data_IF_821086550763
#
_entry.id   IF_821086550763
#
_cell.length_a   1.000
_cell.length_b   1.000
_cell.length_c   1.000
_cell.angle_alpha   90.00
_cell.angle_beta   90.00
_cell.angle_gamma   90.00
#
_symmetry.space_group_name_H-M   'P 1'
#
loop_
_entity.id
_entity.type
_entity.pdbx_description
1 polymer ?
#
# COMPACT_ATOMS: atom_id res chain seq x y z
N UNK A 1 20.44 27.42 -1.84
CA UNK A 1 20.64 26.06 -1.73
C UNK A 1 18.91 25.74 -0.98
N UNK A 2 18.29 24.64 -1.83
CA UNK A 2 17.08 24.04 -0.86
C UNK A 2 18.21 23.30 -0.32
N UNK A 3 17.34 23.31 1.21
CA UNK A 3 17.71 22.41 2.10
C UNK A 3 17.14 21.11 2.22
N UNK A 4 17.70 20.06 2.29
CA UNK A 4 17.64 18.61 2.19
C UNK A 4 15.85 18.08 3.08
N UNK A 5 15.92 19.07 3.88
CA UNK A 5 14.91 18.61 4.96
C UNK A 5 13.59 19.26 4.53
N UNK A 6 13.21 19.79 3.26
CA UNK A 6 12.20 20.80 2.90
C UNK A 6 11.04 20.39 1.77
N UNK A 7 11.48 18.33 1.88
CA UNK A 7 10.38 17.81 1.09
C UNK A 7 8.54 17.88 1.69
N UNK A 8 8.47 18.51 1.17
CA UNK A 8 6.94 18.63 1.82
C UNK A 8 6.55 17.12 1.87
N UNK A 9 5.63 16.70 3.00
CA UNK A 9 5.08 15.41 3.04
C UNK A 9 4.77 15.08 2.00
N UNK A 10 4.16 13.64 1.51
CA UNK A 10 3.23 13.41 0.48
C UNK A 10 1.57 14.03 0.92
N UNK A 11 1.40 13.78 0.30
CA UNK A 11 -0.18 14.11 0.05
C UNK A 11 -0.78 13.71 -1.01
N UNK A 12 -2.34 13.51 -0.26
CA UNK A 12 -3.13 12.15 -1.42
C UNK A 12 -3.40 13.12 -2.82
N UNK A 13 -3.37 14.31 -2.99
CA UNK A 13 -3.67 15.22 -3.97
C UNK A 13 -2.45 15.14 -4.67
N UNK A 14 -1.24 14.42 -4.32
CA UNK A 14 -0.19 14.18 -5.51
C UNK A 14 -0.27 12.77 -6.22
N UNK A 15 -1.23 11.96 -5.85
CA UNK A 15 -1.26 10.99 -5.90
C UNK A 15 -2.32 10.57 -7.72
N UNK A 16 -1.64 9.76 -8.59
CA UNK A 16 -2.64 9.51 -9.41
C UNK A 16 -3.69 8.64 -9.03
N UNK A 17 -4.76 8.68 -9.71
CA UNK A 17 -6.15 7.77 -9.77
C UNK A 17 -5.94 6.33 -9.11
N UNK A 18 -5.13 5.54 -9.70
CA UNK A 18 -4.91 4.37 -9.44
C UNK A 18 -4.42 3.99 -7.90
N UNK A 19 -2.97 5.12 -7.70
CA UNK A 19 -2.32 5.12 -6.64
C UNK A 19 -3.36 5.40 -5.27
N UNK A 20 -4.39 6.68 -5.47
CA UNK A 20 -5.78 7.06 -4.41
C UNK A 20 -6.35 5.87 -4.27
N UNK A 21 -6.63 5.13 -5.45
CA UNK A 21 -8.20 3.98 -4.93
C UNK A 21 -7.25 3.04 -4.73
N UNK A 22 -6.22 2.72 -4.39
CA UNK A 22 -5.33 1.36 -4.41
C UNK A 22 -5.43 2.11 -2.61
N UNK A 23 -4.91 3.14 -1.92
CA UNK A 23 -4.40 3.25 -1.03
C UNK A 23 -5.74 3.65 -0.41
N UNK A 24 -7.12 3.71 -0.76
CA UNK A 24 -8.39 4.39 0.11
C UNK A 24 -8.92 2.51 0.56
N UNK A 25 -8.79 1.50 -0.72
CA UNK A 25 -8.96 0.43 -0.56
C UNK A 25 -8.03 -0.73 0.84
N UNK A 26 -7.05 -0.04 1.11
CA UNK A 26 -5.51 -0.69 1.68
C UNK A 26 -5.84 -0.35 2.92
N UNK A 27 -6.02 1.33 2.94
CA UNK A 27 -6.81 1.60 4.10
C UNK A 27 -7.71 1.52 5.00
N UNK A 28 -8.82 0.93 4.31
CA UNK A 28 -10.59 0.71 4.31
C UNK A 28 -10.23 -0.83 5.09
N UNK A 29 -9.64 -1.69 3.68
CA UNK A 29 -9.15 -3.13 4.41
C UNK A 29 -8.55 -3.51 6.02
N UNK A 30 -7.23 -2.31 6.09
CA UNK A 30 -6.74 -2.66 7.48
C UNK A 30 -7.44 -2.04 8.91
N UNK A 31 -8.36 -0.97 8.50
CA UNK A 31 -9.59 -0.85 9.38
C UNK A 31 -10.70 -1.34 9.90
N UNK A 32 -10.36 -2.62 8.44
CA UNK A 32 -11.63 -3.61 9.18
C UNK A 32 -13.30 -3.33 8.23
N UNK A 33 -12.57 -2.33 7.14
CA UNK A 33 -13.71 -1.73 6.19
C UNK A 33 -13.46 -2.53 4.64
N UNK A 34 -12.73 -3.44 5.05
CA UNK A 34 -12.72 -3.92 3.76
C UNK A 34 -13.41 -4.45 2.60
N UNK A 35 -15.09 -5.01 3.16
CA UNK A 35 -16.10 -5.37 2.67
C UNK A 35 -16.90 -4.01 2.55
N UNK A 36 -16.43 -3.05 2.32
CA UNK A 36 -17.54 -1.89 2.27
C UNK A 36 -17.98 -2.20 0.50
N UNK A 37 -19.37 -1.37 0.93
CA UNK A 37 -19.97 -1.38 -0.52
C UNK A 37 -19.56 0.00 -1.22
N UNK A 38 -19.03 0.91 -0.98
CA UNK A 38 -18.10 2.15 -1.58
C UNK A 38 -16.68 1.58 -2.12
N UNK A 39 -16.64 0.91 -1.22
CA UNK A 39 -14.97 0.30 -1.93
C UNK A 39 -15.26 -0.52 -3.11
N UNK A 40 -15.86 -1.58 -2.89
CA UNK A 40 -15.87 -3.02 -3.82
C UNK A 40 -17.20 -2.43 -5.53
N UNK A 41 -17.83 -1.22 -4.71
CA UNK A 41 -18.12 -0.17 -5.99
C UNK A 41 -17.05 -0.03 -6.97
N UNK A 42 -16.43 1.09 -6.51
CA UNK A 42 -15.58 1.95 -6.95
C UNK A 42 -14.31 0.76 -7.71
N UNK A 43 -13.86 -0.61 -7.53
CA UNK A 43 -13.21 -1.38 -7.97
C UNK A 43 -14.16 -2.22 -9.15
N UNK A 44 -15.25 -2.45 -8.50
CA UNK A 44 -16.21 -2.62 -10.08
C UNK A 44 -16.72 -2.14 -11.01
N UNK A 45 -16.83 -1.09 -11.03
CA UNK A 45 -17.09 0.22 -11.91
C UNK A 45 -15.77 0.31 -12.39
N UNK A 46 -14.21 0.74 -12.07
CA UNK A 46 -13.15 1.03 -12.80
C UNK A 46 -12.82 -0.35 -13.28
N UNK A 47 -12.73 -1.38 -12.85
CA UNK A 47 -11.79 -2.52 -13.42
C UNK A 47 -12.85 -3.72 -13.91
N UNK A 48 -14.06 -3.83 -13.83
CA UNK A 48 -15.20 -4.41 -14.15
C UNK A 48 -15.23 -5.53 -13.24
N UNK A 49 -15.39 -7.09 -13.58
CA UNK A 49 -15.21 -8.17 -12.75
C UNK A 49 -13.71 -8.43 -12.04
N UNK A 50 -12.84 -8.12 -12.76
CA UNK A 50 -11.15 -8.51 -12.13
C UNK A 50 -11.08 -7.54 -11.07
N UNK A 51 -11.76 -6.23 -11.18
CA UNK A 51 -11.78 -4.95 -9.81
C UNK A 51 -12.27 -5.58 -8.38
N UNK A 52 -13.42 -6.33 -8.63
CA UNK A 52 -13.52 -7.79 -7.40
C UNK A 52 -12.86 -8.55 -7.26
N UNK A 53 -12.31 -9.18 -7.94
CA UNK A 53 -10.94 -9.95 -7.61
C UNK A 53 -9.84 -9.70 -7.09
N UNK A 54 -9.11 -8.74 -7.52
CA UNK A 54 -8.20 -7.30 -7.32
C UNK A 54 -8.58 -7.36 -5.42
N UNK A 55 -9.19 -6.63 -5.66
CA UNK A 55 -10.34 -6.37 -4.01
C UNK A 55 -9.91 -7.20 -3.11
N UNK A 56 -10.02 -8.45 -3.33
CA UNK A 56 -10.16 -10.17 -2.67
C UNK A 56 -8.99 -9.93 -2.77
N UNK A 57 -8.20 -10.35 -3.51
CA UNK A 57 -6.75 -10.44 -3.33
C UNK A 57 -5.92 -9.14 -2.11
N UNK A 58 -6.33 -8.08 -2.19
CA UNK A 58 -5.80 -7.06 -1.78
C UNK A 58 -6.09 -7.08 -0.10
N UNK A 59 -7.33 -7.93 -0.26
CA UNK A 59 -7.96 -8.02 1.39
C UNK A 59 -7.39 -9.35 2.18
N UNK A 60 -6.40 -10.01 0.89
CA UNK A 60 -5.46 -11.46 1.57
C UNK A 60 -4.43 -10.73 2.03
N UNK A 61 -4.26 -9.95 0.88
CA UNK A 61 -2.72 -9.30 1.26
C UNK A 61 -2.48 -8.16 2.97
N UNK A 62 -3.77 -7.73 2.86
CA UNK A 62 -3.87 -6.84 4.33
C UNK A 62 -3.66 -7.47 5.59
N UNK A 63 -4.92 -8.34 5.06
CA UNK A 63 -4.83 -9.74 6.60
C UNK A 63 -3.76 -10.93 6.46
N UNK A 64 -2.93 -10.90 5.76
CA UNK A 64 -1.67 -11.68 5.88
C UNK A 64 -0.56 -10.77 6.40
N UNK A 65 -0.66 -9.38 5.70
CA UNK A 65 0.23 -8.40 6.35
C UNK A 65 0.36 -8.09 7.96
N UNK A 66 -0.77 -7.86 8.55
CA UNK A 66 -0.97 -7.96 9.75
C UNK A 66 -1.09 -9.53 11.00
N UNK A 67 -1.19 -10.66 9.94
CA UNK A 67 -0.51 -11.47 10.71
C UNK A 67 1.14 -12.00 11.13
N UNK A 68 2.00 -11.53 9.70
CA UNK A 68 2.79 -12.28 9.35
C UNK A 68 4.19 -10.53 8.93
N UNK A 69 3.69 -9.93 9.63
CA UNK A 69 4.62 -8.48 8.98
C UNK A 69 5.42 -8.31 9.99
N UNK A 70 6.48 -7.90 9.59
CA UNK A 70 8.13 -8.11 10.58
C UNK A 70 7.64 -6.81 11.40
N UNK A 71 7.30 -5.76 11.36
CA UNK A 71 6.62 -4.33 12.03
C UNK A 71 5.62 -3.94 12.21
N UNK A 72 5.23 -3.18 12.59
CA UNK A 72 3.94 -2.17 12.82
C UNK A 72 4.23 -1.17 11.34
N UNK A 73 2.50 -1.66 10.80
CA UNK A 73 2.29 -0.80 9.44
C UNK A 73 1.90 0.56 10.08
N UNK A 74 2.43 1.95 9.70
CA UNK A 74 1.82 2.79 9.98
C UNK A 74 1.21 4.02 8.97
N UNK A 75 -0.28 3.73 9.04
CA UNK A 75 -1.15 4.02 8.01
C UNK A 75 -2.08 5.03 8.63
N UNK A 76 -1.86 6.42 7.61
CA UNK A 76 -2.79 7.10 8.17
C UNK A 76 -4.44 7.22 8.52
N UNK A 77 -5.06 7.76 9.12
CA UNK A 77 -6.47 7.96 9.91
C UNK A 77 -7.30 8.16 8.50
N UNK A 78 -8.38 7.09 8.09
CA UNK A 78 -9.37 7.21 6.91
C UNK A 78 -9.86 8.61 6.92
N UNK A 79 -9.83 8.91 5.68
CA UNK A 79 -9.70 10.75 5.35
C UNK A 79 -8.46 11.91 5.87
N UNK A 80 -7.50 10.94 5.75
CA UNK A 80 -6.14 11.67 5.81
C UNK A 80 -5.87 11.94 4.81
N UNK A 81 -5.25 13.71 4.90
CA UNK A 81 -5.20 14.02 3.45
C UNK A 81 -3.44 13.34 3.13
N UNK A 82 -2.98 13.16 4.24
CA UNK A 82 -1.31 12.98 4.16
C UNK A 82 -0.71 11.36 4.17
N UNK A 83 -0.09 11.21 3.68
CA UNK A 83 0.77 10.09 3.52
C UNK A 83 1.57 9.70 4.60
N UNK A 84 1.86 8.62 5.00
CA UNK A 84 2.84 8.12 5.73
C UNK A 84 3.84 7.46 4.74
N UNK A 85 5.22 7.43 5.07
CA UNK A 85 6.38 6.93 4.56
C UNK A 85 5.70 5.09 4.05
N UNK A 86 5.56 5.03 5.12
CA UNK A 86 5.48 3.22 4.88
C UNK A 86 4.01 2.56 4.02
N UNK A 87 2.96 4.30 3.98
CA UNK A 87 2.33 3.94 2.38
C UNK A 87 2.48 3.93 1.37
N UNK A 88 3.69 5.08 1.46
CA UNK A 88 4.38 5.24 0.16
C UNK A 88 5.40 4.50 -0.13
N UNK A 89 5.60 3.00 0.64
CA UNK A 89 6.43 1.83 0.65
C UNK A 89 5.97 0.97 -0.11
N UNK A 90 4.28 1.13 0.41
CA UNK A 90 3.24 0.01 0.13
C UNK A 90 2.70 0.45 -1.39
N UNK A 91 2.68 1.52 -1.98
CA UNK A 91 2.05 1.97 -3.08
C UNK A 91 3.54 1.57 -4.08
N UNK A 92 4.74 1.30 -3.78
CA UNK A 92 5.96 1.48 -3.96
C UNK A 92 6.26 -0.16 -4.75
N UNK A 93 5.14 -1.15 -3.83
CA UNK A 93 5.68 -2.33 -3.75
C UNK A 93 4.34 -2.80 -5.32
N UNK A 94 3.49 -2.28 -5.01
CA UNK A 94 2.27 -2.47 -6.18
C UNK A 94 2.79 -2.21 -7.45
N UNK A 95 3.79 -0.52 -7.25
CA UNK A 95 3.92 -0.21 -8.88
C UNK A 95 5.59 -0.97 -9.26
N UNK A 96 5.91 -1.67 -8.34
CA UNK A 96 7.17 -2.56 -8.78
C UNK A 96 6.42 -3.91 -8.95
N UNK A 97 5.12 -4.50 -8.43
CA UNK A 97 4.42 -5.11 -9.11
C UNK A 97 4.34 -5.18 -10.68
N UNK A 98 3.52 -4.04 -11.07
CA UNK A 98 2.82 -3.54 -12.16
C UNK A 98 4.01 -3.08 -13.29
N UNK A 99 5.41 -3.11 -12.63
CA UNK A 99 6.14 -2.46 -13.66
C UNK A 99 7.05 -3.98 -14.12
N UNK A 100 6.87 -5.39 -13.35
CA UNK A 100 7.31 -6.52 -13.56
C UNK A 100 9.01 -6.68 -12.77
N UNK A 101 9.45 -5.60 -11.67
CA UNK A 101 10.42 -5.02 -11.23
C UNK A 101 10.47 -6.54 -10.07
N UNK A 102 10.91 -7.56 -10.63
CA UNK A 102 10.67 -8.24 -9.17
C UNK A 102 11.89 -8.06 -8.00
N UNK A 103 12.80 -7.28 -8.39
CA UNK A 103 13.91 -7.51 -7.72
C UNK A 103 13.49 -6.35 -6.62
N UNK A 104 12.98 -5.22 -6.86
CA UNK A 104 12.06 -4.26 -6.16
C UNK A 104 11.15 -5.03 -5.18
N UNK A 105 10.26 -5.70 -5.74
CA UNK A 105 9.20 -6.03 -5.47
C UNK A 105 9.36 -6.72 -4.18
N UNK A 106 10.24 -8.07 -4.20
CA UNK A 106 10.93 -8.97 -3.29
C UNK A 106 11.96 -7.96 -2.19
N UNK A 107 12.46 -7.12 -2.56
CA UNK A 107 13.13 -5.88 -1.75
C UNK A 107 12.15 -5.40 -0.66
N UNK A 108 10.80 -4.76 -1.15
CA UNK A 108 9.77 -4.41 -0.37
C UNK A 108 9.10 -5.28 -0.16
N UNK A 109 8.78 -6.53 0.05
CA UNK A 109 8.29 -7.34 0.78
C UNK A 109 9.00 -7.99 1.79
N UNK A 110 10.54 -8.00 1.47
CA UNK A 110 11.26 -8.43 2.64
C UNK A 110 11.61 -7.58 3.96
N UNK A 111 10.89 -6.35 3.45
CA UNK A 111 11.16 -5.11 4.54
C UNK A 111 10.01 -5.30 5.46
N UNK A 112 9.15 -5.55 4.73
CA UNK A 112 7.12 -6.11 5.22
C UNK A 112 7.54 -6.60 6.13
N UNK A 113 8.14 -7.98 5.87
CA UNK A 113 7.92 -9.22 6.37
C UNK A 113 9.27 -9.47 6.90
N UNK A 114 9.37 -10.44 7.86
CA UNK A 114 10.61 -10.86 9.24
C UNK A 114 11.63 -11.50 8.38
N UNK A 115 11.43 -12.76 7.52
CA UNK A 115 12.39 -13.29 7.17
C UNK A 115 12.71 -13.73 5.37
N UNK A 116 11.22 -14.32 4.87
CA UNK A 116 10.88 -14.48 3.27
C UNK A 116 9.37 -14.01 3.16
N UNK A 117 9.37 -13.48 1.97
CA UNK A 117 8.22 -13.36 0.99
C UNK A 117 7.72 -14.70 1.03
N UNK A 118 6.32 -14.90 1.83
CA UNK A 118 5.21 -16.05 1.38
C UNK A 118 4.41 -16.04 0.20
N UNK A 119 4.24 -16.82 -0.51
CA UNK A 119 3.35 -17.20 -1.77
C UNK A 119 2.30 -16.56 -1.51
N UNK A 120 1.07 -16.07 -0.82
CA UNK A 120 0.47 -15.16 -1.00
C UNK A 120 0.58 -13.67 -1.76
N UNK A 121 2.04 -12.93 -1.12
CA UNK A 121 2.09 -11.67 -0.96
C UNK A 121 2.26 -11.04 -2.75
N UNK A 122 3.43 -12.15 -3.34
CA UNK A 122 3.84 -11.72 -4.70
C UNK A 122 2.68 -12.45 -5.74
N UNK A 123 1.79 -12.90 -5.42
CA UNK A 123 0.86 -13.47 -6.05
C UNK A 123 -0.46 -12.04 -5.79
N UNK A 124 -0.80 -11.95 -4.94
CA UNK A 124 -1.58 -10.55 -4.68
C UNK A 124 -1.21 -9.49 -4.90
N UNK A 125 -0.61 -9.30 -4.95
CA UNK A 125 0.47 -8.24 -5.35
C UNK A 125 0.53 -7.83 -6.81
N UNK A 126 0.62 -8.36 -7.32
CA UNK A 126 0.78 -9.05 -9.33
C UNK A 126 -0.85 -9.03 -9.81
N UNK A 127 -1.46 -9.83 -9.10
CA UNK A 127 -2.70 -9.75 -9.56
C UNK A 127 -3.85 -8.38 -9.41
N UNK A 128 -3.74 -7.46 -8.00
CA UNK A 128 -4.13 -6.08 -7.90
C UNK A 128 -3.50 -4.84 -8.89
N UNK A 129 -2.36 -5.07 -9.21
CA UNK A 129 -1.44 -4.92 -9.88
C UNK A 129 -2.03 -4.63 -11.18
N UNK A 130 -2.04 -5.88 -11.88
CA UNK A 130 -2.24 -6.01 -13.52
C UNK A 130 -3.85 -5.63 -13.48
N UNK A 131 -4.83 -5.68 -12.71
CA UNK A 131 -6.41 -5.46 -12.74
C UNK A 131 -6.46 -3.94 -13.03
N UNK A 132 -5.39 -3.25 -12.44
CA UNK A 132 -5.24 -1.79 -12.43
C UNK A 132 -4.62 -1.30 -13.58
N UNK A 133 -3.72 -1.88 -13.91
CA UNK A 133 -2.92 -1.32 -15.31
C UNK A 133 -4.03 -2.16 -16.51
N UNK A 134 -4.42 -2.88 -16.41
CA UNK A 134 -5.53 -3.57 -17.80
C UNK A 134 -6.80 -2.39 -17.53
N UNK A 135 -6.53 -1.44 -17.13
CA UNK A 135 -7.92 -0.84 -17.09
C UNK A 135 -7.35 0.97 -16.81
N UNK A 136 -6.14 0.71 -17.65
CA UNK A 136 -5.21 1.98 -17.65
C UNK A 136 -4.65 2.86 -16.39
N UNK A 137 -4.64 2.46 -15.02
CA UNK A 137 -4.64 3.09 -13.80
C UNK A 137 -3.17 2.26 -13.48
N UNK A 138 -2.19 3.38 -13.78
CA UNK A 138 -0.76 3.15 -13.79
C UNK A 138 -0.68 3.82 -12.14
N UNK A 139 0.70 3.07 -11.27
CA UNK A 139 1.42 3.14 -10.32
C UNK A 139 2.57 3.70 -10.46
N UNK A 140 3.39 4.84 -10.46
CA UNK A 140 4.13 5.71 -10.37
C UNK A 140 5.20 4.80 -9.55
N UNK A 141 6.16 4.43 -10.32
CA UNK A 141 7.41 3.66 -9.35
C UNK A 141 8.71 4.51 -9.02
N UNK A 142 8.79 5.03 -8.16
CA UNK A 142 9.49 5.92 -7.48
C UNK A 142 11.04 5.86 -7.41
N UNK A 143 11.68 6.80 -8.01
CA UNK A 143 13.00 6.82 -8.54
C UNK A 143 14.17 5.92 -7.46
N UNK A 144 14.86 5.24 -7.40
CA UNK A 144 15.44 4.15 -6.53
C UNK A 144 16.35 4.93 -5.48
N UNK A 145 16.04 5.40 -4.57
CA UNK A 145 16.61 6.24 -3.14
C UNK A 145 16.86 5.19 -2.46
N UNK A 146 18.64 5.04 -2.22
CA UNK A 146 18.79 4.48 -1.55
C UNK A 146 18.81 4.42 -0.09
N UNK A 147 18.28 3.26 0.84
CA UNK A 147 17.37 3.50 2.02
C UNK A 147 18.14 4.12 2.98
N UNK A 148 17.90 5.38 3.06
CA UNK A 148 18.48 6.16 4.12
C UNK A 148 17.78 5.78 5.87
N UNK A 149 18.88 5.42 6.71
CA UNK A 149 18.86 4.98 7.91
C UNK A 149 17.79 6.32 8.33
N UNK A 150 16.69 5.79 8.79
CA UNK A 150 16.52 7.21 9.61
C UNK A 150 15.42 7.07 10.86
N UNK A 151 16.05 7.83 11.74
CA UNK A 151 15.05 8.01 13.15
C UNK A 151 13.61 8.51 12.98
N UNK A 152 12.94 7.77 13.80
CA UNK A 152 11.68 8.01 13.93
C UNK A 152 11.13 9.01 13.97
N UNK A 153 10.73 9.46 13.05
CA UNK A 153 9.81 11.11 13.07
C UNK A 153 8.52 10.73 14.03
N UNK A 154 8.91 11.60 15.37
CA UNK A 154 7.72 11.88 15.69
C UNK A 154 6.39 12.69 15.41
N UNK A 155 5.73 11.62 14.58
CA UNK A 155 4.36 11.82 14.38
C UNK A 155 3.63 12.29 15.66
N UNK A 156 2.89 13.23 15.93
CA UNK A 156 1.76 13.77 17.02
C UNK A 156 0.40 13.46 16.61
N UNK A 157 0.32 13.23 15.45
CA UNK A 157 -1.02 14.10 15.05
C UNK A 157 -1.72 12.52 14.21
N UNK A 158 -2.74 11.51 14.79
CA UNK A 158 -3.70 11.29 14.09
C UNK A 158 -3.11 10.06 13.04
N UNK A 159 -1.96 9.73 13.40
CA UNK A 159 -1.46 8.23 12.87
C UNK A 159 -2.21 6.96 13.57
N UNK A 160 -2.60 6.14 13.18
CA UNK A 160 -3.35 5.03 13.83
C UNK A 160 -2.42 4.03 13.24
N UNK A 161 -2.07 3.07 13.98
CA UNK A 161 -1.20 1.88 14.01
C UNK A 161 -2.41 0.57 14.08
N UNK A 162 -2.87 -0.13 12.71
CA UNK A 162 -4.37 -0.85 12.66
C UNK A 162 -4.07 -2.41 12.92
N UNK A 163 -2.44 -2.41 12.54
CA UNK A 163 -1.75 -3.76 12.75
C UNK A 163 -1.62 -3.96 14.32
N UNK A 164 -2.33 -4.46 15.14
CA UNK A 164 -1.97 -5.02 16.47
C UNK A 164 -2.46 -6.43 16.16
N UNK A 165 -2.28 -7.25 16.70
CA UNK A 165 -2.25 -8.37 16.64
C UNK A 165 -3.88 -8.42 17.79
N UNK A 166 -4.66 -9.33 17.41
CA UNK A 166 -5.53 -9.58 18.95
C UNK A 166 -5.20 -10.43 19.50
N UNK A 167 -4.42 -10.45 20.60
CA UNK A 167 -4.04 -11.74 21.53
C UNK A 167 -5.61 -12.57 21.84
N UNK A 168 -5.95 -13.71 21.13
CA UNK A 168 -6.60 -14.29 21.30
C UNK A 168 -6.28 -14.61 23.10
#
# INVERSE_FOLDING_TARGET
>A
MPQPDDIAPAQLCDLLQGEHMLLWAFRASAFGAGDCRLVRRQFEESCGPVGVQALTALSVFVRELGQHGRRKITLAAPGSYRLTRDEQSILALFAAAQAEDYIRLEAHLTWLLADQPRAPFPAAACLVAQALEMHGFILRLPPMEAPTPQAPAAWDDGVVTPFRRRAS
#
